data_IF_545481100428
#
_entry.id   IF_545481100428
#
_cell.length_a   1.000
_cell.length_b   1.000
_cell.length_c   1.000
_cell.angle_alpha   90.00
_cell.angle_beta   90.00
_cell.angle_gamma   90.00
#
_symmetry.space_group_name_H-M   'P 1'
#
loop_
_entity.id
_entity.type
_entity.pdbx_description
1 polymer ?
#
# COMPACT_ATOMS: atom_id res chain seq x y z
N UNK A 1 -59.76 -8.85 -37.06
CA UNK A 1 -59.76 -7.33 -36.43
C UNK A 1 -58.71 -7.62 -35.08
N UNK A 2 -57.44 -8.10 -35.58
CA UNK A 2 -56.39 -8.19 -34.47
C UNK A 2 -54.98 -7.51 -34.17
N UNK A 3 -55.00 -7.06 -35.56
CA UNK A 3 -52.87 -6.72 -35.86
C UNK A 3 -52.84 -5.26 -35.30
N UNK A 4 -53.88 -4.47 -35.09
CA UNK A 4 -53.94 -3.31 -34.72
C UNK A 4 -54.09 -3.13 -33.01
N UNK A 5 -54.96 -3.94 -32.50
CA UNK A 5 -54.92 -3.95 -31.23
C UNK A 5 -53.22 -4.49 -30.72
N UNK A 6 -52.84 -5.87 -30.76
CA UNK A 6 -51.22 -5.53 -30.63
C UNK A 6 -50.17 -4.67 -30.69
N UNK A 7 -50.78 -3.78 -32.08
CA UNK A 7 -49.69 -2.79 -32.21
C UNK A 7 -49.64 -1.85 -31.06
N UNK A 8 -50.93 -1.40 -30.38
CA UNK A 8 -51.24 -0.18 -29.54
C UNK A 8 -50.67 -1.38 -28.89
N UNK A 9 -50.62 -2.44 -28.06
CA UNK A 9 -50.01 -3.05 -26.92
C UNK A 9 -48.73 -3.01 -26.72
N UNK A 10 -47.86 -3.42 -27.68
CA UNK A 10 -46.35 -3.09 -28.24
C UNK A 10 -45.93 -1.50 -28.26
N UNK A 11 -46.66 -0.49 -28.45
CA UNK A 11 -46.44 0.74 -27.80
C UNK A 11 -46.24 1.27 -27.07
N UNK A 12 -47.62 1.10 -25.95
CA UNK A 12 -47.64 1.33 -24.71
C UNK A 12 -46.58 0.40 -23.79
N UNK A 13 -46.27 -1.03 -23.73
CA UNK A 13 -45.20 -1.66 -23.31
C UNK A 13 -43.95 -0.38 -23.91
N UNK A 14 -43.60 -0.02 -24.72
CA UNK A 14 -41.87 0.72 -25.07
C UNK A 14 -42.21 2.21 -24.17
N UNK A 15 -43.70 2.87 -24.26
CA UNK A 15 -43.99 4.45 -23.73
C UNK A 15 -43.27 3.60 -21.81
N UNK A 16 -43.85 2.58 -21.93
CA UNK A 16 -43.37 2.65 -20.35
C UNK A 16 -41.95 2.19 -20.12
N UNK A 17 -41.28 1.15 -20.50
CA UNK A 17 -40.36 1.07 -21.03
C UNK A 17 -38.84 2.32 -20.88
N UNK A 18 -39.36 2.85 -22.06
CA UNK A 18 -38.47 4.43 -22.23
C UNK A 18 -38.96 5.28 -21.00
N UNK A 19 -39.95 5.12 -19.98
CA UNK A 19 -40.35 6.13 -19.04
C UNK A 19 -39.47 5.85 -17.34
N UNK A 20 -38.86 3.90 -17.61
CA UNK A 20 -38.48 3.75 -16.57
C UNK A 20 -36.85 3.81 -16.87
N UNK A 21 -36.66 3.98 -18.09
CA UNK A 21 -35.31 4.22 -18.53
C UNK A 21 -35.22 5.80 -18.05
N UNK A 22 -35.39 6.91 -18.25
CA UNK A 22 -35.56 8.26 -18.26
C UNK A 22 -35.51 8.18 -16.86
N UNK A 23 -36.08 7.34 -16.03
CA UNK A 23 -36.40 8.07 -14.14
C UNK A 23 -34.95 7.01 -13.96
N UNK A 24 -34.53 5.86 -14.19
CA UNK A 24 -32.64 5.69 -14.08
C UNK A 24 -32.46 6.46 -14.80
N UNK A 25 -31.91 7.16 -15.45
CA UNK A 25 -31.02 7.74 -16.23
C UNK A 25 -31.32 8.94 -15.19
N UNK A 26 -32.28 9.49 -14.89
CA UNK A 26 -31.97 10.90 -13.72
C UNK A 26 -31.43 10.93 -12.68
N UNK A 27 -31.90 9.28 -12.27
CA UNK A 27 -31.30 9.03 -10.77
C UNK A 27 -29.40 8.83 -10.64
N UNK A 28 -29.42 8.26 -11.85
CA UNK A 28 -27.97 7.62 -11.99
C UNK A 28 -26.98 9.03 -12.14
N UNK A 29 -27.56 9.95 -13.19
CA UNK A 29 -26.81 11.21 -13.15
C UNK A 29 -26.89 12.59 -11.92
N UNK A 30 -27.96 12.21 -10.80
CA UNK A 30 -28.13 12.79 -9.57
C UNK A 30 -27.01 12.04 -8.72
N UNK A 31 -26.64 10.78 -8.77
CA UNK A 31 -25.97 10.57 -8.15
C UNK A 31 -24.45 10.52 -8.22
N UNK A 32 -24.10 10.76 -9.96
CA UNK A 32 -22.74 11.01 -10.39
C UNK A 32 -22.86 12.63 -10.35
N UNK A 33 -23.70 13.86 -9.96
CA UNK A 33 -23.32 14.98 -9.51
C UNK A 33 -22.75 14.96 -7.89
N UNK A 34 -23.35 13.59 -7.13
CA UNK A 34 -23.00 13.93 -5.55
C UNK A 34 -21.17 13.23 -5.77
N UNK A 35 -21.58 12.66 -6.28
CA UNK A 35 -20.30 11.80 -6.16
C UNK A 35 -19.21 12.70 -6.51
N UNK A 36 -19.59 13.09 -7.96
CA UNK A 36 -18.19 14.56 -8.11
C UNK A 36 -18.25 15.38 -7.15
N UNK A 37 -19.01 15.70 -6.26
CA UNK A 37 -18.88 17.02 -5.44
C UNK A 37 -17.81 16.08 -4.55
N UNK A 38 -18.35 15.00 -3.62
CA UNK A 38 -17.60 14.20 -3.02
C UNK A 38 -15.89 14.23 -2.96
N UNK A 39 -15.88 14.07 -4.46
CA UNK A 39 -14.26 14.12 -5.33
C UNK A 39 -13.71 15.35 -5.28
N UNK A 40 -14.30 16.40 -5.73
CA UNK A 40 -14.40 18.08 -5.40
C UNK A 40 -13.70 17.90 -4.03
N UNK A 41 -14.47 18.07 -2.57
CA UNK A 41 -13.98 18.34 -1.42
C UNK A 41 -12.84 17.12 -1.29
N UNK A 42 -13.08 15.72 -1.10
CA UNK A 42 -11.77 15.10 -1.02
C UNK A 42 -10.38 15.96 -1.48
N UNK A 43 -10.29 15.95 -2.63
CA UNK A 43 -9.12 16.85 -3.66
C UNK A 43 -8.81 17.82 -2.64
N UNK A 44 -10.05 19.18 -1.88
CA UNK A 44 -9.13 20.17 -1.45
C UNK A 44 -9.10 19.74 -0.53
N UNK A 45 -9.71 18.74 0.62
CA UNK A 45 -8.92 17.86 1.98
C UNK A 45 -7.39 17.55 1.71
N UNK A 46 -7.13 16.94 0.64
CA UNK A 46 -5.84 16.58 0.49
C UNK A 46 -5.13 18.03 0.57
N UNK A 47 -5.63 18.70 -0.62
CA UNK A 47 -4.18 19.97 -0.95
C UNK A 47 -4.10 20.57 0.84
N UNK A 48 -5.30 21.04 1.34
CA UNK A 48 -4.64 21.41 2.57
C UNK A 48 -4.52 20.56 3.62
N UNK A 49 -3.94 19.27 3.75
CA UNK A 49 -3.24 18.37 4.34
C UNK A 49 -1.84 18.56 3.75
N UNK A 50 -1.46 18.69 2.74
CA UNK A 50 -0.53 18.93 2.03
C UNK A 50 0.35 20.26 2.63
N UNK A 51 -0.89 21.39 2.41
CA UNK A 51 -0.14 22.55 2.78
C UNK A 51 0.11 22.75 4.44
N UNK A 52 -0.94 22.26 5.43
CA UNK A 52 -0.18 21.91 6.70
C UNK A 52 0.93 21.37 6.81
N UNK A 53 1.34 20.41 5.96
CA UNK A 53 2.42 19.52 5.94
C UNK A 53 3.66 20.31 5.71
N UNK A 54 3.87 21.10 4.09
CA UNK A 54 4.79 22.06 4.10
C UNK A 54 4.96 22.76 5.17
N UNK A 55 3.74 23.30 6.10
CA UNK A 55 4.26 24.42 7.49
C UNK A 55 4.63 24.02 8.31
N UNK A 56 4.65 22.20 8.74
CA UNK A 56 5.24 21.90 10.00
C UNK A 56 6.73 22.05 9.55
N UNK A 57 7.47 22.08 10.88
CA UNK A 57 8.38 22.42 10.39
C UNK A 57 9.27 21.13 10.12
N UNK A 58 10.52 20.84 9.42
CA UNK A 58 10.88 19.92 9.22
C UNK A 58 11.92 19.70 10.11
N UNK A 59 11.67 19.39 11.35
CA UNK A 59 12.71 18.50 12.04
C UNK A 59 12.61 16.79 12.28
N UNK A 60 13.44 16.83 11.02
CA UNK A 60 14.54 15.75 10.71
C UNK A 60 14.86 16.10 9.47
N UNK A 61 16.72 16.38 9.44
CA UNK A 61 17.21 16.41 8.41
C UNK A 61 16.86 16.18 6.84
N UNK A 62 16.22 17.07 6.11
CA UNK A 62 16.29 17.08 4.90
C UNK A 62 17.25 17.16 3.98
N UNK A 63 18.06 16.41 4.11
CA UNK A 63 19.18 15.97 3.12
C UNK A 63 19.24 14.19 2.69
N UNK A 64 18.25 14.34 1.71
CA UNK A 64 17.75 12.91 0.85
C UNK A 64 18.12 11.58 1.78
N UNK A 65 16.72 10.84 1.59
CA UNK A 65 16.56 9.66 2.21
C UNK A 65 16.52 8.64 1.18
N UNK A 66 17.97 8.50 0.64
CA UNK A 66 18.75 7.58 0.22
C UNK A 66 19.55 7.01 1.60
N UNK A 67 20.02 6.04 2.29
CA UNK A 67 20.42 6.08 3.13
C UNK A 67 21.97 6.05 2.45
N UNK A 68 22.54 6.94 2.52
CA UNK A 68 23.80 7.21 1.97
C UNK A 68 24.83 6.21 2.89
N UNK A 69 24.50 4.88 2.43
CA UNK A 69 26.17 4.42 3.66
C UNK A 69 26.83 4.50 2.65
N UNK A 70 28.50 4.76 3.85
CA UNK A 70 29.63 5.43 3.16
C UNK A 70 30.24 4.29 1.84
N UNK A 71 30.42 3.96 0.76
CA UNK A 71 31.09 3.11 0.05
C UNK A 71 32.27 2.71 0.74
N UNK A 72 32.52 1.17 0.74
CA UNK A 72 33.45 0.34 1.45
C UNK A 72 33.29 0.37 3.32
N UNK A 73 32.22 0.74 3.82
CA UNK A 73 32.21 0.36 4.68
C UNK A 73 31.66 -0.92 5.66
N UNK A 74 31.76 -1.07 6.38
CA UNK A 74 31.53 -2.83 7.02
C UNK A 74 29.89 -2.71 6.90
N UNK A 75 28.86 -1.84 7.07
CA UNK A 75 27.79 -1.44 6.86
C UNK A 75 27.44 -1.57 4.83
N UNK A 76 28.01 -1.39 4.26
CA UNK A 76 27.94 -1.44 3.14
C UNK A 76 28.26 -2.77 2.64
N UNK A 77 29.13 -3.68 3.07
CA UNK A 77 29.59 -4.65 2.37
C UNK A 77 28.43 -5.88 3.15
N UNK A 78 28.10 -5.33 4.39
CA UNK A 78 26.84 -6.15 5.15
C UNK A 78 25.71 -6.16 4.39
N UNK A 79 25.16 -4.96 3.84
CA UNK A 79 24.06 -5.24 2.83
C UNK A 79 24.10 -6.09 1.55
N UNK A 80 25.76 -5.59 0.78
CA UNK A 80 25.62 -6.59 -0.39
C UNK A 80 26.05 -8.05 -0.20
N UNK A 81 26.77 -8.18 0.99
CA UNK A 81 26.50 -10.07 1.29
C UNK A 81 25.44 -10.33 1.79
N UNK A 82 24.48 -9.70 2.01
CA UNK A 82 22.96 -9.97 2.40
C UNK A 82 22.37 -10.15 1.27
N UNK A 83 22.50 -9.16 0.68
CA UNK A 83 21.62 -8.88 -1.05
C UNK A 83 22.61 -10.56 -1.93
N UNK A 84 23.60 -10.67 -1.88
CA UNK A 84 24.36 -11.74 -2.55
C UNK A 84 23.73 -13.16 -2.42
N UNK A 85 22.65 -13.36 -0.92
CA UNK A 85 22.46 -14.14 -0.36
C UNK A 85 20.89 -14.27 -0.30
N UNK A 86 20.08 -13.58 -0.55
CA UNK A 86 18.71 -13.44 -0.96
C UNK A 86 17.70 -13.97 0.36
N UNK A 87 18.58 -14.06 1.71
CA UNK A 87 17.91 -13.99 2.90
C UNK A 87 18.84 -13.77 4.15
N UNK A 88 17.48 -13.81 5.24
CA UNK A 88 18.07 -13.15 6.43
C UNK A 88 19.89 -14.28 7.01
N UNK A 89 20.14 -13.50 7.63
CA UNK A 89 21.78 -14.39 8.36
C UNK A 89 21.76 -13.84 9.13
N UNK A 90 22.71 -14.56 10.00
CA UNK A 90 23.00 -14.45 11.39
C UNK A 90 24.85 -13.71 11.34
N UNK A 91 24.65 -13.14 12.53
CA UNK A 91 25.85 -11.87 12.34
C UNK A 91 27.34 -12.42 12.18
N UNK A 92 27.39 -14.14 12.71
CA UNK A 92 28.54 -14.91 12.50
C UNK A 92 29.19 -14.92 10.67
N UNK A 93 28.06 -15.68 10.72
CA UNK A 93 28.13 -15.74 8.96
C UNK A 93 27.81 -14.55 8.17
N UNK A 94 27.34 -13.34 8.68
CA UNK A 94 27.49 -12.03 7.74
C UNK A 94 29.05 -11.89 8.12
N UNK A 95 29.78 -11.82 8.78
CA UNK A 95 31.16 -11.30 8.89
C UNK A 95 31.92 -12.52 7.59
N UNK A 96 31.57 -13.86 8.01
CA UNK A 96 32.27 -14.73 7.13
C UNK A 96 32.44 -14.33 5.97
N UNK A 97 30.93 -14.11 5.09
CA UNK A 97 30.85 -13.64 3.87
C UNK A 97 31.38 -11.96 3.59
N UNK A 98 31.65 -11.47 4.47
CA UNK A 98 32.20 -9.89 4.12
C UNK A 98 33.87 -10.49 4.18
N UNK A 99 34.09 -11.70 4.27
CA UNK A 99 35.89 -11.93 4.30
C UNK A 99 36.55 -11.24 5.76
N UNK A 100 35.67 -11.41 6.52
CA UNK A 100 36.18 -10.95 8.10
C UNK A 100 36.63 -12.20 9.14
N UNK A 101 37.15 -12.29 10.19
CA UNK A 101 36.99 -12.87 11.07
C UNK A 101 35.75 -12.96 11.87
N UNK A 102 35.42 -14.57 12.35
CA UNK A 102 34.27 -13.57 13.26
C UNK A 102 34.49 -14.07 14.80
N UNK A 103 35.09 -12.72 15.28
CA UNK A 103 35.82 -12.59 16.60
C UNK A 103 34.33 -12.11 17.66
N UNK A 104 34.70 -12.17 18.47
CA UNK A 104 33.93 -11.23 19.40
C UNK A 104 33.23 -10.24 19.82
N UNK A 105 34.06 -9.09 19.72
CA UNK A 105 34.02 -7.78 19.25
C UNK A 105 34.25 -7.64 17.72
N UNK A 106 34.33 -7.82 16.50
CA UNK A 106 34.01 -7.38 15.50
C UNK A 106 32.03 -8.07 15.25
N UNK A 107 31.69 -9.00 16.06
CA UNK A 107 29.87 -8.78 16.03
C UNK A 107 29.56 -8.08 16.64
N UNK A 108 30.35 -7.84 17.92
CA UNK A 108 29.18 -6.48 18.96
C UNK A 108 29.34 -5.30 17.93
N UNK A 109 30.67 -4.81 17.49
CA UNK A 109 31.01 -3.45 15.89
C UNK A 109 29.89 -3.67 15.41
N UNK A 110 29.35 -4.73 14.80
CA UNK A 110 28.86 -4.84 13.51
C UNK A 110 27.36 -4.96 13.61
N UNK A 111 26.95 -5.66 15.18
CA UNK A 111 25.75 -5.46 15.45
C UNK A 111 25.33 -4.56 15.93
N UNK A 112 26.32 -3.40 16.27
CA UNK A 112 25.88 -2.24 17.12
C UNK A 112 25.43 -0.98 16.03
N UNK A 113 26.49 -1.48 14.44
CA UNK A 113 25.95 -0.53 13.22
C UNK A 113 25.03 -0.41 13.01
N UNK A 114 24.59 -2.17 13.10
CA UNK A 114 23.55 -2.23 11.64
C UNK A 114 22.16 -1.88 12.16
N UNK A 115 22.39 -2.33 13.68
CA UNK A 115 21.17 -1.76 14.65
C UNK A 115 20.56 -0.28 14.75
N UNK A 116 21.67 0.35 14.38
CA UNK A 116 21.08 1.96 14.11
C UNK A 116 20.05 2.03 13.22
N UNK A 117 20.44 1.22 12.35
CA UNK A 117 19.74 1.21 10.56
C UNK A 117 18.66 0.85 10.93
N UNK A 118 18.40 -0.47 11.63
CA UNK A 118 17.05 -1.15 11.92
C UNK A 118 16.22 -0.10 12.29
N UNK A 119 17.03 0.55 14.09
CA UNK A 119 15.92 1.20 14.52
C UNK A 119 15.50 2.54 13.87
N UNK A 120 15.95 2.72 12.76
CA UNK A 120 15.56 4.09 11.66
C UNK A 120 14.70 3.48 11.12
N UNK A 121 14.74 2.23 10.50
CA UNK A 121 14.13 1.32 9.87
C UNK A 121 14.45 1.96 8.20
N UNK A 122 16.11 2.08 7.93
CA UNK A 122 16.05 2.28 7.19
C UNK A 122 16.37 1.35 5.81
N UNK A 123 17.26 0.33 5.91
CA UNK A 123 18.16 -0.63 4.95
C UNK A 123 17.69 -1.61 5.65
N UNK A 124 18.19 -2.53 6.76
CA UNK A 124 18.58 -3.65 7.50
C UNK A 124 17.14 -3.53 8.27
N UNK A 125 16.52 -4.82 8.55
CA UNK A 125 15.61 -5.18 9.08
C UNK A 125 16.67 -6.96 10.21
N UNK A 126 15.92 -6.53 11.84
CA UNK A 126 16.03 -7.82 12.49
C UNK A 126 14.90 -8.55 12.84
N UNK A 127 15.14 -9.89 11.73
CA UNK A 127 13.45 -11.06 11.96
C UNK A 127 14.09 -11.24 13.29
N UNK A 128 15.46 -12.03 13.80
CA UNK A 128 15.50 -12.21 15.34
C UNK A 128 16.78 -12.46 15.99
N UNK A 129 16.94 -12.62 16.93
CA UNK A 129 18.52 -12.44 17.47
C UNK A 129 19.84 -12.73 17.13
N UNK A 130 20.58 -11.65 16.69
CA UNK A 130 21.50 -11.92 15.62
C UNK A 130 21.27 -12.28 14.60
N UNK A 131 20.53 -12.07 13.94
CA UNK A 131 20.06 -11.79 12.35
C UNK A 131 19.28 -10.77 11.59
N UNK A 132 19.70 -10.70 10.95
CA UNK A 132 19.90 -9.43 9.87
C UNK A 132 19.51 -9.64 8.29
N UNK A 133 18.06 -9.08 7.99
CA UNK A 133 18.03 -8.84 6.83
C UNK A 133 17.69 -7.44 6.21
N UNK A 134 17.02 -7.29 4.71
CA UNK A 134 17.01 -6.22 4.21
C UNK A 134 15.89 -6.14 4.35
N UNK A 135 15.30 -4.78 4.49
CA UNK A 135 13.80 -4.15 4.82
C UNK A 135 12.90 -4.60 2.99
N UNK A 136 13.51 -4.30 2.00
CA UNK A 136 13.39 -4.70 0.64
C UNK A 136 13.04 -6.61 0.56
N UNK A 137 13.32 -7.29 1.79
CA UNK A 137 12.41 -8.58 2.05
C UNK A 137 11.17 -8.49 2.38
N UNK A 138 11.48 -7.69 3.66
CA UNK A 138 10.22 -7.55 4.67
C UNK A 138 8.85 -7.24 3.41
N UNK A 139 7.97 -7.66 2.67
CA UNK A 139 7.04 -7.78 2.26
C UNK A 139 6.02 -7.07 3.39
N UNK A 140 5.69 -5.28 3.23
CA UNK A 140 4.70 -4.80 3.91
C UNK A 140 3.59 -5.98 4.11
N UNK A 141 3.07 -6.36 4.98
CA UNK A 141 1.82 -6.95 5.28
C UNK A 141 1.50 -5.45 5.60
N UNK A 142 1.19 -4.94 4.55
CA UNK A 142 0.10 -3.45 4.98
C UNK A 142 -0.64 -4.40 5.20
N UNK A 143 -0.98 -4.04 6.51
CA UNK A 143 -2.27 -3.96 7.19
C UNK A 143 -3.02 -2.63 6.69
N UNK A 144 -3.22 -2.63 5.68
CA UNK A 144 -4.21 -1.72 4.77
C UNK A 144 -5.54 -2.42 5.24
N UNK A 145 -6.05 -1.53 6.55
CA UNK A 145 -7.19 -1.84 6.57
C UNK A 145 -8.18 -2.67 5.67
N UNK A 146 -8.40 -3.82 5.11
CA UNK A 146 -9.46 -4.23 4.54
C UNK A 146 -10.46 -3.78 5.01
N UNK A 147 -11.04 -2.53 5.24
CA UNK A 147 -12.69 -2.50 5.56
C UNK A 147 -13.32 -2.37 4.54
N UNK A 148 -13.04 -2.89 3.20
CA UNK A 148 -13.90 -3.29 2.29
C UNK A 148 -14.94 -4.63 2.49
N UNK A 149 -15.96 -4.94 2.33
CA UNK A 149 -16.75 -6.02 2.72
C UNK A 149 -16.01 -7.44 2.59
N UNK A 150 -16.07 -8.04 3.42
CA UNK A 150 -15.43 -9.59 3.05
C UNK A 150 -16.18 -10.07 1.77
N UNK A 151 -15.57 -11.37 1.19
CA UNK A 151 -16.56 -11.75 0.61
C UNK A 151 -17.71 -12.82 1.12
N UNK A 152 -17.35 -13.17 2.32
CA UNK A 152 -18.51 -13.45 2.95
C UNK A 152 -20.15 -13.19 3.14
N UNK A 153 -19.99 -11.12 3.23
CA UNK A 153 -21.03 -10.47 3.21
C UNK A 153 -21.31 -10.40 1.67
N UNK A 154 -20.38 -10.25 0.49
CA UNK A 154 -21.26 -10.19 -0.77
C UNK A 154 -21.81 -11.47 -1.01
N UNK A 155 -22.03 -13.03 -0.33
CA UNK A 155 -22.55 -14.09 -0.56
C UNK A 155 -24.13 -13.82 -0.13
N UNK A 156 -24.49 -13.04 1.22
CA UNK A 156 -25.63 -13.14 1.74
C UNK A 156 -26.24 -11.46 1.71
N UNK A 157 -25.65 -10.90 0.59
CA UNK A 157 -26.26 -9.70 0.11
C UNK A 157 -27.31 -10.78 -1.01
N UNK A 158 -26.29 -11.21 -1.54
CA UNK A 158 -27.22 -11.56 -3.15
C UNK A 158 -28.42 -13.00 -2.90
N UNK A 159 -27.75 -13.87 -1.70
CA UNK A 159 -29.19 -14.76 -1.09
C UNK A 159 -30.69 -13.67 -0.46
N UNK A 160 -30.45 -12.64 -0.56
CA UNK A 160 -31.40 -11.91 0.00
C UNK A 160 -32.35 -11.11 -1.37
N UNK A 161 -31.61 -11.51 -2.56
CA UNK A 161 -32.42 -10.54 -3.69
C UNK A 161 -33.13 -12.06 -4.88
N UNK A 162 -33.43 -12.97 -3.83
CA UNK A 162 -33.91 -14.39 -4.66
C UNK A 162 -34.89 -14.18 -4.46
#
# INVERSE_FOLDING_TARGET
>A
MGLTSDIRKKIEKKFKDVRELEAQRSQLQSSLRELQTQIREAKAAIQAYEEILKLAPADRDDDKNEPKIRPNSAVALARDALRKHGKPMHISKLLEAMGRQSTHEQRISLSGSLAAYVRQNQIFTRPEANTFGLIEWQQPTLNLVNSGPSEKEVDAVLENVR
#
